data_IF_763525124463
#
_entry.id   IF_763525124463
#
_cell.length_a   1.000
_cell.length_b   1.000
_cell.length_c   1.000
_cell.angle_alpha   90.00
_cell.angle_beta   90.00
_cell.angle_gamma   90.00
#
_symmetry.space_group_name_H-M   'P 1'
#
loop_
_entity.id
_entity.type
_entity.pdbx_description
1 polymer ?
#
# COMPACT_ATOMS: atom_id res chain seq x y z
N UNK A 1 24.43 -35.37 -4.46
CA UNK A 1 22.93 -35.15 -4.46
C UNK A 1 23.00 -33.59 -4.56
N UNK A 2 22.31 -33.22 -5.67
CA UNK A 2 22.39 -31.89 -6.17
C UNK A 2 21.03 -31.17 -5.62
N UNK A 3 21.29 -30.15 -5.19
CA UNK A 3 20.03 -29.49 -4.29
C UNK A 3 19.40 -28.83 -5.72
N UNK A 4 18.27 -29.13 -6.49
CA UNK A 4 16.93 -28.41 -6.74
C UNK A 4 16.73 -27.41 -6.60
N UNK A 5 16.74 -26.17 -7.03
CA UNK A 5 16.39 -25.32 -6.41
C UNK A 5 15.34 -24.93 -7.93
N UNK A 6 13.55 -24.82 -7.20
CA UNK A 6 12.52 -24.57 -8.17
C UNK A 6 13.21 -23.55 -8.73
N UNK A 7 12.87 -23.29 -10.24
CA UNK A 7 12.93 -21.96 -11.08
C UNK A 7 11.92 -20.99 -10.28
N UNK A 8 12.71 -20.04 -10.33
CA UNK A 8 11.88 -18.61 -9.98
C UNK A 8 10.92 -18.53 -10.98
N UNK A 9 9.62 -18.31 -10.98
CA UNK A 9 8.51 -17.83 -11.61
C UNK A 9 8.88 -15.90 -12.70
N UNK A 10 8.93 -16.61 -13.84
CA UNK A 10 8.90 -15.29 -14.53
C UNK A 10 8.44 -14.70 -14.49
N UNK A 11 9.04 -13.48 -14.30
CA UNK A 11 8.59 -12.05 -14.45
C UNK A 11 7.26 -11.87 -15.31
N UNK A 12 6.49 -11.34 -14.79
CA UNK A 12 5.29 -10.81 -15.55
C UNK A 12 5.79 -9.44 -16.31
N UNK A 13 5.41 -9.90 -17.55
CA UNK A 13 5.75 -9.02 -18.59
C UNK A 13 5.26 -7.58 -18.27
N UNK A 14 6.37 -6.51 -18.04
CA UNK A 14 6.29 -5.21 -18.06
C UNK A 14 5.02 -4.78 -19.12
N UNK A 15 3.75 -4.56 -18.78
CA UNK A 15 2.92 -3.49 -19.37
C UNK A 15 3.47 -2.12 -19.78
N UNK A 16 3.99 -2.12 -20.40
CA UNK A 16 4.73 -0.62 -21.22
C UNK A 16 3.49 0.72 -21.30
N UNK A 17 3.56 1.44 -20.67
CA UNK A 17 2.58 2.75 -20.73
C UNK A 17 1.73 3.30 -21.82
N UNK A 18 1.83 2.35 -22.93
CA UNK A 18 1.30 2.44 -24.38
C UNK A 18 -0.33 3.18 -24.47
N UNK A 19 -1.18 2.23 -23.41
CA UNK A 19 -2.66 2.04 -24.06
C UNK A 19 -3.02 3.41 -23.75
N UNK A 20 -2.86 4.27 -22.69
CA UNK A 20 -3.81 5.25 -22.00
C UNK A 20 -2.48 6.68 -22.21
N UNK A 21 -1.90 6.56 -22.46
CA UNK A 21 -1.54 7.56 -23.39
C UNK A 21 -2.38 8.28 -24.63
N UNK A 22 -2.80 7.55 -25.18
CA UNK A 22 -3.25 7.49 -26.43
C UNK A 22 -4.27 8.82 -26.26
N UNK A 23 -5.31 8.65 -25.47
CA UNK A 23 -6.13 10.24 -25.37
C UNK A 23 -5.67 11.60 -25.47
N UNK A 24 -4.52 11.38 -24.19
CA UNK A 24 -3.57 12.59 -24.04
C UNK A 24 -2.77 12.99 -24.73
N UNK A 25 -2.54 12.33 -25.91
CA UNK A 25 -1.34 12.48 -26.92
C UNK A 25 -2.54 12.98 -28.13
N UNK A 26 -3.60 12.10 -28.65
CA UNK A 26 -4.32 12.69 -29.71
C UNK A 26 -4.95 14.17 -29.16
N UNK A 27 -5.24 14.28 -27.71
CA UNK A 27 -5.58 15.78 -27.54
C UNK A 27 -4.27 16.41 -27.67
N UNK A 28 -3.43 16.33 -27.52
CA UNK A 28 -2.05 17.11 -27.75
C UNK A 28 -1.22 17.09 -29.12
N UNK A 29 -1.97 16.68 -29.75
CA UNK A 29 -1.30 16.87 -31.28
C UNK A 29 -2.35 17.99 -32.31
N UNK A 30 -3.99 18.02 -31.48
CA UNK A 30 -5.04 19.54 -32.15
C UNK A 30 -4.28 20.41 -31.81
N UNK A 31 -3.26 20.57 -30.95
CA UNK A 31 -2.45 22.41 -30.67
C UNK A 31 -1.02 22.57 -31.16
N UNK A 32 -1.01 21.40 -32.46
CA UNK A 32 0.15 21.57 -33.04
C UNK A 32 -0.19 22.16 -34.18
N UNK A 33 -1.56 22.34 -34.29
CA UNK A 33 -2.24 23.19 -35.58
C UNK A 33 -1.92 24.40 -35.82
N UNK A 34 -1.44 25.14 -36.78
CA UNK A 34 -0.84 26.83 -36.62
C UNK A 34 -2.06 27.41 -36.54
N UNK A 35 -3.09 27.40 -36.06
CA UNK A 35 -4.47 28.40 -36.28
C UNK A 35 -5.04 28.91 -34.97
N UNK A 36 -4.82 28.47 -33.92
CA UNK A 36 -5.07 28.97 -32.32
C UNK A 36 -4.28 30.76 -32.23
N UNK A 37 -5.41 30.86 -31.03
CA UNK A 37 -5.03 32.19 -30.47
C UNK A 37 -3.85 32.08 -30.17
N UNK A 38 -2.94 33.70 -30.23
CA UNK A 38 -1.37 33.31 -29.78
C UNK A 38 -1.24 33.11 -27.96
N UNK A 39 -2.47 33.58 -27.55
CA UNK A 39 -2.23 33.05 -26.08
C UNK A 39 -2.94 31.97 -25.61
N UNK A 40 -3.26 31.00 -26.15
CA UNK A 40 -3.93 29.92 -26.09
C UNK A 40 -2.76 28.73 -25.31
N UNK A 41 -1.53 28.70 -25.88
CA UNK A 41 -0.77 27.67 -25.46
C UNK A 41 0.11 27.98 -24.41
N UNK A 42 0.49 29.60 -24.18
CA UNK A 42 0.73 29.90 -23.08
C UNK A 42 0.09 30.03 -21.83
N UNK A 43 -1.13 30.50 -21.94
CA UNK A 43 -1.98 29.95 -21.01
C UNK A 43 -3.22 28.34 -20.39
N UNK A 44 -2.93 27.63 -21.52
CA UNK A 44 -2.55 26.16 -21.43
C UNK A 44 -1.18 25.56 -20.43
N UNK A 45 -0.51 25.93 -20.48
CA UNK A 45 0.93 25.59 -20.09
C UNK A 45 0.96 26.24 -18.60
N UNK A 46 0.50 26.93 -18.11
CA UNK A 46 0.48 27.88 -16.58
C UNK A 46 -0.75 27.23 -16.27
N UNK A 47 -1.25 26.83 -16.77
CA UNK A 47 -2.68 25.97 -15.98
C UNK A 47 -2.27 24.85 -15.30
N UNK A 48 -1.36 24.30 -16.28
CA UNK A 48 -0.71 22.42 -15.80
C UNK A 48 0.34 22.79 -15.04
N UNK A 49 1.36 24.15 -15.15
CA UNK A 49 2.33 24.31 -13.92
C UNK A 49 1.77 24.54 -12.41
N UNK A 50 0.55 25.37 -13.03
CA UNK A 50 0.04 25.40 -11.53
C UNK A 50 -0.92 23.98 -10.92
N UNK A 51 -1.44 23.79 -11.72
CA UNK A 51 -2.15 22.09 -11.14
C UNK A 51 -1.00 21.15 -10.67
N UNK A 52 0.04 21.18 -11.61
CA UNK A 52 1.51 20.66 -11.16
C UNK A 52 1.34 20.93 -9.72
N UNK A 53 1.79 22.01 -9.47
CA UNK A 53 2.15 23.14 -8.18
C UNK A 53 0.78 22.51 -6.68
N UNK A 54 -0.37 23.26 -7.17
CA UNK A 54 -0.88 23.00 -6.13
C UNK A 54 -1.48 21.67 -5.85
N UNK A 55 -0.90 20.45 -7.11
CA UNK A 55 -0.88 18.92 -6.13
C UNK A 55 -0.13 18.96 -5.52
N UNK A 56 1.15 19.28 -5.70
CA UNK A 56 2.34 18.96 -4.99
C UNK A 56 2.26 19.13 -3.81
N UNK A 57 1.59 20.86 -3.47
CA UNK A 57 1.46 21.58 -1.91
C UNK A 57 -0.12 20.60 -1.58
N UNK A 58 -0.75 19.85 -2.23
CA UNK A 58 -1.66 19.17 -1.41
C UNK A 58 -1.21 17.78 -1.01
N UNK A 59 -0.23 16.68 -1.52
CA UNK A 59 0.78 16.06 -1.30
C UNK A 59 1.71 16.04 0.00
N UNK A 60 2.13 17.40 -0.18
CA UNK A 60 2.98 18.06 0.65
C UNK A 60 2.21 17.99 2.62
N UNK A 61 0.85 18.81 1.86
CA UNK A 61 0.42 19.12 3.56
C UNK A 61 -0.31 17.56 3.81
N UNK A 62 -0.81 16.58 2.92
CA UNK A 62 -1.20 15.01 3.84
C UNK A 62 0.26 14.66 4.00
N UNK A 63 1.80 14.52 3.53
CA UNK A 63 2.69 14.12 4.36
C UNK A 63 3.06 14.73 5.48
N UNK A 64 2.65 15.80 5.89
CA UNK A 64 3.35 16.74 6.97
C UNK A 64 1.91 16.90 8.07
N UNK A 65 0.75 16.49 7.82
CA UNK A 65 -0.36 16.24 8.58
C UNK A 65 -0.49 14.90 8.93
N UNK A 66 -0.12 14.13 9.78
CA UNK A 66 -0.20 12.78 10.20
C UNK A 66 -2.14 12.74 10.49
N UNK A 67 -2.71 11.83 9.61
CA UNK A 67 -3.68 11.84 9.58
C UNK A 67 -5.30 12.52 10.05
N UNK A 68 -4.88 13.82 9.86
CA UNK A 68 -5.78 15.12 10.52
C UNK A 68 -6.84 15.68 9.02
N UNK A 69 -7.85 14.94 8.79
CA UNK A 69 -9.18 15.67 8.10
C UNK A 69 -8.58 16.72 7.06
N UNK A 70 -8.74 16.58 5.90
CA UNK A 70 -9.13 17.33 4.27
C UNK A 70 -9.61 16.80 3.72
N UNK A 71 -11.07 17.03 3.37
CA UNK A 71 -12.10 16.75 2.03
C UNK A 71 -11.68 17.79 1.06
N UNK A 72 -11.32 16.59 0.10
CA UNK A 72 -10.23 16.39 -1.01
C UNK A 72 -11.56 17.33 -2.15
N UNK A 73 -11.11 18.72 -1.93
CA UNK A 73 -12.32 19.02 -3.23
C UNK A 73 -12.07 17.83 -4.39
N UNK A 74 -13.06 18.13 -5.68
CA UNK A 74 -12.89 16.86 -6.85
C UNK A 74 -11.98 17.46 -7.32
N UNK A 75 -11.43 16.90 -8.10
CA UNK A 75 -10.21 17.33 -9.15
C UNK A 75 -10.68 18.36 -10.21
N UNK A 76 -11.66 18.08 -10.17
CA UNK A 76 -12.20 19.11 -11.51
C UNK A 76 -12.62 20.74 -10.56
N UNK A 77 -13.17 20.60 -9.59
CA UNK A 77 -12.74 21.92 -8.56
C UNK A 77 -11.38 22.30 -8.98
N UNK A 78 -10.46 21.72 -8.49
CA UNK A 78 -9.23 22.06 -8.30
C UNK A 78 -8.42 22.71 -10.04
N UNK A 79 -9.26 21.82 -10.94
CA UNK A 79 -9.56 22.53 -12.66
C UNK A 79 -9.81 23.70 -12.40
N UNK A 80 -10.95 24.12 -12.57
CA UNK A 80 -11.71 25.38 -12.43
C UNK A 80 -11.20 25.99 -11.94
N UNK A 81 -10.45 26.27 -10.42
CA UNK A 81 -10.20 26.97 -10.09
C UNK A 81 -8.79 27.35 -10.11
N UNK A 82 -7.56 27.18 -10.76
CA UNK A 82 -6.70 27.13 -11.87
C UNK A 82 -6.93 27.60 -12.86
N UNK A 83 -8.17 27.69 -13.36
CA UNK A 83 -8.32 28.22 -14.77
C UNK A 83 -9.10 29.24 -14.50
N UNK A 84 -9.79 29.58 -13.88
CA UNK A 84 -9.95 30.74 -13.35
C UNK A 84 -9.05 31.91 -13.10
N UNK A 85 -8.03 31.69 -12.16
CA UNK A 85 -6.87 32.44 -11.65
C UNK A 85 -5.80 33.04 -12.88
N UNK A 86 -5.78 31.99 -13.61
CA UNK A 86 -4.89 32.29 -14.98
C UNK A 86 -5.09 32.68 -16.07
N UNK A 87 -6.96 32.43 -15.79
CA UNK A 87 -7.35 33.72 -16.77
C UNK A 87 -7.40 34.65 -16.28
N UNK A 88 -7.60 35.04 -15.28
CA UNK A 88 -7.57 36.16 -14.72
C UNK A 88 -6.14 37.18 -14.96
N UNK A 89 -5.05 36.74 -14.36
CA UNK A 89 -3.67 37.08 -14.51
C UNK A 89 -3.04 37.12 -16.21
N UNK A 90 -3.60 36.30 -17.02
CA UNK A 90 -3.34 36.44 -18.20
C UNK A 90 -4.40 38.03 -18.55
N UNK A 91 -5.81 38.00 -18.48
CA UNK A 91 -6.50 39.31 -19.30
C UNK A 91 -5.69 40.57 -18.82
N UNK A 92 -5.02 40.11 -17.00
CA UNK A 92 -4.19 41.47 -17.02
C UNK A 92 -2.86 41.95 -17.61
N UNK A 93 -2.50 40.83 -17.98
CA UNK A 93 -1.26 40.59 -19.06
C UNK A 93 -1.55 41.35 -20.72
N UNK A 94 -2.52 41.23 -20.69
CA UNK A 94 -2.47 41.39 -22.18
C UNK A 94 -4.35 42.30 -22.36
N UNK A 95 -4.17 43.02 -22.38
CA UNK A 95 -5.53 44.28 -22.45
C UNK A 95 -6.29 43.67 -23.74
N UNK A 96 -5.54 43.41 -24.90
CA UNK A 96 -6.03 43.16 -26.12
C UNK A 96 -6.66 41.65 -26.10
N UNK A 97 -6.92 41.33 -25.06
CA UNK A 97 -7.84 39.55 -24.82
C UNK A 97 -8.62 40.10 -24.73
N UNK A 98 -9.54 41.33 -24.24
CA UNK A 98 -10.79 42.14 -24.13
C UNK A 98 -11.84 42.13 -25.57
N UNK A 99 -10.72 42.39 -26.28
CA UNK A 99 -11.65 42.44 -27.78
C UNK A 99 -12.11 41.54 -28.94
N UNK A 100 -11.49 40.23 -28.37
CA UNK A 100 -11.92 39.30 -29.35
C UNK A 100 -12.91 38.69 -29.19
N UNK A 101 -13.56 38.02 -29.94
CA UNK A 101 -14.84 37.55 -30.27
C UNK A 101 -14.89 36.76 -29.18
N UNK A 102 -16.29 36.73 -28.23
CA UNK A 102 -16.62 35.98 -27.02
C UNK A 102 -16.51 34.66 -27.41
N UNK A 103 -17.25 34.02 -28.37
CA UNK A 103 -17.85 32.65 -28.79
C UNK A 103 -16.59 31.95 -28.89
N UNK A 104 -15.71 32.26 -29.49
CA UNK A 104 -14.14 31.08 -30.16
C UNK A 104 -13.55 31.27 -28.55
N UNK A 105 -13.20 32.58 -28.11
CA UNK A 105 -12.36 32.06 -26.81
C UNK A 105 -13.03 31.36 -26.02
N UNK A 106 -14.08 31.31 -25.75
CA UNK A 106 -15.03 30.21 -24.71
C UNK A 106 -14.68 28.78 -25.14
N UNK A 107 -14.98 28.53 -26.53
CA UNK A 107 -14.40 27.32 -27.25
C UNK A 107 -13.13 26.85 -26.80
N UNK A 108 -11.98 27.87 -27.01
CA UNK A 108 -10.76 27.55 -26.45
C UNK A 108 -10.72 27.59 -24.52
N UNK A 109 -11.67 27.99 -24.28
CA UNK A 109 -11.34 27.81 -22.76
C UNK A 109 -12.26 26.18 -22.21
N UNK A 110 -13.22 26.28 -22.90
CA UNK A 110 -13.66 24.91 -22.73
C UNK A 110 -12.50 23.90 -23.16
N UNK A 111 -11.84 23.76 -24.36
CA UNK A 111 -11.31 22.39 -24.98
C UNK A 111 -10.24 22.63 -23.67
N UNK A 112 -9.18 23.33 -23.51
CA UNK A 112 -8.56 23.61 -22.43
C UNK A 112 -8.83 22.97 -20.80
N UNK A 113 -10.05 22.97 -20.84
CA UNK A 113 -10.70 22.77 -19.45
C UNK A 113 -10.72 21.38 -19.36
N UNK A 114 -11.40 20.64 -20.26
CA UNK A 114 -11.66 19.47 -20.27
C UNK A 114 -10.65 18.60 -20.63
N UNK A 115 -9.20 19.29 -21.58
CA UNK A 115 -7.94 18.50 -21.59
C UNK A 115 -7.49 18.40 -19.85
N UNK A 116 -7.57 19.99 -19.04
CA UNK A 116 -6.66 19.39 -17.99
C UNK A 116 -7.32 18.07 -17.26
N UNK A 117 -9.00 18.03 -17.17
CA UNK A 117 -9.58 17.30 -16.30
C UNK A 117 -9.54 15.87 -16.88
N UNK A 118 -8.85 15.30 -18.41
CA UNK A 118 -8.95 14.47 -18.36
C UNK A 118 -7.68 14.16 -18.08
N UNK A 119 -6.75 14.85 -18.12
CA UNK A 119 -5.00 14.69 -17.62
C UNK A 119 -5.00 14.43 -16.01
N UNK A 120 -5.59 15.22 -15.37
CA UNK A 120 -6.02 14.87 -14.02
C UNK A 120 -6.31 13.75 -13.41
N UNK A 121 -7.56 12.91 -14.26
CA UNK A 121 -8.13 11.75 -14.02
C UNK A 121 -7.49 10.89 -14.77
N UNK A 122 -6.40 11.12 -15.40
CA UNK A 122 -5.15 10.09 -15.81
C UNK A 122 -4.23 9.94 -14.79
N UNK A 123 -3.90 10.76 -14.69
CA UNK A 123 -2.78 10.92 -13.48
C UNK A 123 -3.41 9.92 -12.12
N UNK A 124 -4.57 9.84 -11.54
CA UNK A 124 -5.46 9.51 -10.79
C UNK A 124 -4.99 7.73 -11.11
N UNK A 125 -5.62 7.41 -12.28
CA UNK A 125 -5.81 6.09 -12.67
C UNK A 125 -4.14 5.75 -12.75
N UNK A 126 -3.55 6.37 -13.40
CA UNK A 126 -2.13 5.67 -13.44
C UNK A 126 -1.48 5.21 -11.91
N UNK A 127 -1.38 6.19 -10.85
CA UNK A 127 -1.29 5.95 -9.50
C UNK A 127 -1.74 4.70 -9.16
N UNK A 128 -3.60 4.91 -8.92
CA UNK A 128 -4.15 3.66 -8.50
C UNK A 128 -4.23 2.37 -9.48
N UNK A 129 -3.49 2.22 -10.52
CA UNK A 129 -2.91 0.82 -11.41
C UNK A 129 -1.56 0.84 -10.64
N UNK A 130 -0.49 1.35 -10.12
CA UNK A 130 0.49 1.38 -9.15
C UNK A 130 0.31 0.98 -8.27
N UNK A 131 -0.81 1.28 -7.57
CA UNK A 131 -1.12 0.83 -5.88
C UNK A 131 -1.54 -0.66 -6.22
N UNK A 132 -2.15 -0.91 -7.08
CA UNK A 132 -2.66 -2.30 -7.05
C UNK A 132 -1.83 -3.39 -7.54
N UNK A 133 -0.94 -2.73 -8.29
CA UNK A 133 0.56 -3.68 -8.48
C UNK A 133 1.33 -3.83 -7.21
N UNK A 134 1.26 -2.99 -6.33
CA UNK A 134 2.09 -3.19 -5.39
C UNK A 134 1.40 -3.81 -4.64
N UNK A 135 -0.17 -4.08 -4.83
CA UNK A 135 -0.72 -4.82 -3.47
C UNK A 135 -0.49 -6.40 -3.58
N UNK A 136 -0.72 -6.69 -4.83
CA UNK A 136 -0.72 -7.81 -6.09
C UNK A 136 0.63 -8.27 -5.26
N UNK A 137 1.49 -7.78 -5.14
CA UNK A 137 2.88 -8.25 -4.86
C UNK A 137 3.18 -8.36 -3.80
N UNK A 138 2.28 -7.54 -2.99
CA UNK A 138 2.75 -7.81 -1.45
C UNK A 138 1.53 -9.14 -1.02
N UNK A 139 0.54 -9.48 -1.43
CA UNK A 139 -0.20 -10.40 -1.12
C UNK A 139 0.54 -11.68 -1.79
N UNK A 140 1.33 -11.73 -2.97
CA UNK A 140 2.03 -12.87 -3.44
C UNK A 140 3.05 -13.51 -2.44
N UNK A 141 3.98 -12.49 -1.84
CA UNK A 141 4.48 -12.36 -0.90
C UNK A 141 4.22 -13.12 0.28
N UNK A 142 2.76 -12.63 0.61
CA UNK A 142 2.25 -13.59 2.09
C UNK A 142 1.53 -14.54 1.41
N UNK A 143 1.24 -14.69 0.57
CA UNK A 143 0.87 -16.28 -0.12
C UNK A 143 2.11 -17.55 0.34
N UNK A 144 3.29 -16.83 -0.27
CA UNK A 144 4.53 -17.63 0.12
C UNK A 144 4.93 -18.21 1.14
N UNK A 145 4.49 -17.26 2.20
CA UNK A 145 4.56 -17.41 3.54
C UNK A 145 3.51 -17.75 4.10
N UNK A 146 2.29 -18.02 3.99
CA UNK A 146 1.15 -18.75 4.39
C UNK A 146 1.10 -20.74 3.76
N UNK A 147 1.56 -20.70 2.50
CA UNK A 147 1.91 -22.02 2.27
C UNK A 147 3.01 -22.95 2.89
N UNK A 148 3.49 -22.26 4.23
CA UNK A 148 4.13 -22.95 4.92
C UNK A 148 3.60 -22.93 5.96
N UNK A 149 2.16 -24.31 6.30
CA UNK A 149 1.79 -24.67 7.36
C UNK A 149 2.59 -24.62 8.67
N UNK A 150 3.42 -24.31 8.80
CA UNK A 150 4.68 -24.24 10.08
C UNK A 150 4.72 -23.81 10.77
N UNK A 151 4.44 -23.89 12.07
CA UNK A 151 4.79 -22.82 13.34
C UNK A 151 6.13 -22.65 13.52
N UNK A 152 6.30 -21.10 13.56
CA UNK A 152 7.54 -20.62 14.14
C UNK A 152 7.36 -20.95 15.34
N UNK A 153 8.86 -21.32 15.49
CA UNK A 153 9.09 -21.82 17.39
C UNK A 153 9.04 -20.54 18.12
N UNK A 154 8.38 -19.71 19.32
CA UNK A 154 8.25 -19.02 20.02
C UNK A 154 9.27 -18.82 20.67
N UNK A 155 10.25 -19.68 21.30
CA UNK A 155 11.48 -19.32 21.89
C UNK A 155 12.36 -18.73 21.24
N UNK A 156 12.99 -18.95 20.24
CA UNK A 156 13.61 -18.51 19.16
C UNK A 156 13.22 -17.56 18.04
N UNK A 157 11.84 -17.38 17.57
CA UNK A 157 11.68 -16.59 16.68
C UNK A 157 12.35 -16.84 15.40
N UNK A 158 12.93 -17.80 15.05
CA UNK A 158 13.74 -18.09 13.66
C UNK A 158 13.43 -19.48 12.81
N UNK A 159 13.36 -20.37 13.71
CA UNK A 159 13.03 -22.01 13.21
C UNK A 159 11.68 -22.17 13.36
N UNK A 160 11.30 -23.24 12.10
CA UNK A 160 9.95 -23.67 12.07
C UNK A 160 10.08 -24.72 13.41
N UNK A 161 8.78 -25.13 14.46
CA UNK A 161 8.47 -26.29 15.27
C UNK A 161 8.26 -27.41 14.12
N UNK A 162 8.91 -28.52 14.77
CA UNK A 162 8.64 -29.97 13.87
C UNK A 162 7.79 -30.38 14.86
N UNK A 163 6.57 -30.90 14.61
CA UNK A 163 5.51 -31.89 15.37
C UNK A 163 5.50 -33.44 14.93
N UNK A 164 5.73 -34.31 15.61
CA UNK A 164 5.84 -35.76 15.66
C UNK A 164 5.09 -36.39 16.50
N UNK A 165 4.61 -37.03 15.93
CA UNK A 165 3.03 -37.62 17.19
C UNK A 165 3.33 -37.70 18.47
N UNK A 166 4.41 -37.78 18.99
CA UNK A 166 4.25 -37.54 20.53
C UNK A 166 5.66 -36.31 20.86
N UNK A 167 5.86 -35.22 20.04
CA UNK A 167 7.28 -34.56 20.40
C UNK A 167 6.74 -33.38 19.60
N UNK A 168 7.05 -31.68 20.37
CA UNK A 168 7.45 -31.07 20.08
C UNK A 168 9.04 -30.53 20.00
N UNK A 169 9.76 -30.67 18.77
CA UNK A 169 10.84 -30.08 18.40
C UNK A 169 11.36 -28.42 18.28
N UNK A 170 12.44 -28.05 18.14
CA UNK A 170 12.78 -27.10 17.13
C UNK A 170 14.41 -27.39 17.45
N UNK A 171 14.92 -26.32 16.09
CA UNK A 171 16.48 -26.38 15.84
C UNK A 171 17.34 -25.80 17.12
N UNK A 172 16.56 -24.69 17.49
CA UNK A 172 17.11 -24.10 18.79
C UNK A 172 17.43 -24.36 20.04
N UNK A 173 17.12 -26.25 20.11
CA UNK A 173 16.88 -27.05 21.22
C UNK A 173 15.66 -27.29 22.36
N UNK A 174 14.84 -26.43 21.64
CA UNK A 174 13.31 -26.83 22.31
C UNK A 174 13.35 -28.34 21.88
N UNK A 175 12.57 -28.85 23.31
CA UNK A 175 12.17 -30.45 22.87
C UNK A 175 10.96 -30.48 23.95
N UNK A 176 9.51 -30.66 23.53
CA UNK A 176 8.81 -30.57 24.69
C UNK A 176 7.89 -32.62 24.24
N UNK A 177 7.97 -33.49 25.54
CA UNK A 177 7.05 -34.40 24.67
C UNK A 177 5.24 -33.85 25.27
N UNK A 178 5.00 -34.72 24.19
CA UNK A 178 3.54 -34.51 24.22
C UNK A 178 2.62 -35.50 23.69
N UNK A 179 1.53 -36.18 24.52
CA UNK A 179 0.63 -37.00 23.72
C UNK A 179 -0.49 -36.26 23.28
N UNK A 180 -0.79 -36.86 22.05
CA UNK A 180 -1.95 -36.79 21.15
C UNK A 180 -1.58 -34.81 20.67
N UNK A 181 -0.73 -34.68 20.76
CA UNK A 181 -0.39 -33.08 19.91
C UNK A 181 -0.31 -33.41 18.34
N UNK A 182 -1.28 -32.26 17.78
CA UNK A 182 -0.99 -32.58 15.97
C UNK A 182 -0.89 -31.04 15.58
N UNK A 183 0.02 -30.95 14.57
CA UNK A 183 0.33 -29.13 13.91
C UNK A 183 -0.55 -28.06 14.26
N UNK A 184 -2.16 -28.12 13.69
CA UNK A 184 -2.65 -27.94 13.75
C UNK A 184 -3.36 -28.10 15.49
N UNK A 185 -3.44 -28.43 16.59
CA UNK A 185 -3.92 -28.39 17.56
C UNK A 185 -2.83 -27.19 18.16
N UNK A 186 -1.26 -27.53 18.22
CA UNK A 186 -0.40 -26.72 18.47
C UNK A 186 -0.55 -25.23 18.17
N UNK A 187 -0.77 -25.15 16.94
CA UNK A 187 -1.06 -23.89 16.26
C UNK A 187 -2.46 -22.78 16.73
N UNK A 188 -3.01 -24.00 16.79
CA UNK A 188 -4.29 -22.88 17.67
C UNK A 188 -4.19 -22.56 19.33
N UNK A 189 -3.49 -23.67 19.98
CA UNK A 189 -3.12 -23.35 21.07
C UNK A 189 -2.34 -22.03 21.43
N UNK A 190 -1.22 -21.54 20.47
CA UNK A 190 -0.65 -20.65 20.53
C UNK A 190 -1.37 -19.43 20.05
N UNK A 191 -1.95 -19.47 18.73
CA UNK A 191 -2.63 -18.51 18.45
C UNK A 191 -3.98 -17.78 19.59
N UNK A 192 -4.32 -18.91 20.31
CA UNK A 192 -5.63 -18.24 20.69
C UNK A 192 -4.79 -17.36 22.24
N UNK A 193 -3.91 -17.65 22.57
CA UNK A 193 -2.88 -17.90 23.88
C UNK A 193 -2.27 -16.40 23.77
N UNK A 194 -1.75 -16.17 22.60
CA UNK A 194 -1.26 -14.49 21.80
C UNK A 194 -2.50 -13.48 21.65
N UNK A 195 -3.58 -14.21 20.89
CA UNK A 195 -4.08 -13.20 20.73
C UNK A 195 -5.05 -13.14 22.26
N UNK A 196 -5.51 -13.62 22.77
CA UNK A 196 -5.89 -13.28 24.31
C UNK A 196 -4.82 -12.42 24.83
N UNK A 197 -3.84 -12.19 24.82
CA UNK A 197 -2.64 -11.51 25.64
C UNK A 197 -2.76 -10.05 24.87
N UNK A 198 -2.74 -10.21 23.69
CA UNK A 198 -2.21 -9.06 22.77
C UNK A 198 -3.85 -8.00 22.67
N UNK A 199 -5.21 -8.94 23.31
CA UNK A 199 -6.16 -7.99 23.56
C UNK A 199 -5.98 -6.82 24.87
N UNK A 200 -5.01 -7.40 25.57
CA UNK A 200 -4.72 -7.06 26.97
C UNK A 200 -3.69 -6.37 27.15
N UNK A 201 -2.80 -6.19 26.06
CA UNK A 201 -1.27 -5.80 26.49
C UNK A 201 -0.54 -5.72 25.09
N UNK A 202 -0.14 -4.86 24.66
CA UNK A 202 0.83 -4.29 23.68
C UNK A 202 2.37 -5.07 23.58
N UNK A 203 2.78 -5.65 24.37
CA UNK A 203 3.94 -6.03 24.55
C UNK A 203 4.37 -7.75 24.26
N UNK A 204 5.29 -7.57 23.73
CA UNK A 204 5.47 -8.91 23.29
C UNK A 204 5.72 -10.31 24.44
N UNK A 205 5.20 -11.51 24.97
CA UNK A 205 5.24 -12.51 25.34
C UNK A 205 7.18 -13.06 25.66
N UNK A 206 7.23 -13.27 26.28
CA UNK A 206 8.20 -14.25 26.44
C UNK A 206 8.04 -15.75 26.41
N UNK A 207 8.75 -16.68 25.71
CA UNK A 207 8.99 -18.14 26.13
C UNK A 207 9.78 -18.75 26.80
N UNK A 208 9.47 -19.61 27.06
CA UNK A 208 10.77 -20.52 28.17
C UNK A 208 10.14 -22.24 28.15
N UNK A 209 11.32 -22.69 27.88
CA UNK A 209 10.77 -24.40 28.46
C UNK A 209 10.87 -24.57 29.77
N UNK A 210 10.69 -25.41 30.51
CA UNK A 210 10.69 -25.44 32.25
C UNK A 210 10.61 -27.06 32.28
N UNK A 211 11.56 -27.56 32.88
CA UNK A 211 11.61 -28.85 32.75
C UNK A 211 10.75 -29.54 34.14
N UNK A 212 9.94 -30.11 34.67
CA UNK A 212 8.96 -29.99 36.03
C UNK A 212 10.19 -31.60 36.86
N UNK A 213 10.01 -31.95 37.98
CA UNK A 213 10.15 -32.93 38.33
C UNK A 213 9.98 -34.11 38.05
N UNK A 214 9.30 -34.14 37.08
CA UNK A 214 8.66 -35.89 36.87
C UNK A 214 9.14 -35.89 35.00
N UNK A 215 9.95 -34.98 34.53
CA UNK A 215 11.02 -35.16 33.22
C UNK A 215 9.95 -34.36 31.96
N UNK A 216 8.90 -34.51 32.59
CA UNK A 216 8.01 -33.49 31.56
C UNK A 216 8.02 -31.96 30.94
N UNK A 217 9.20 -31.68 29.77
CA UNK A 217 9.61 -30.40 29.56
C UNK A 217 8.58 -29.55 28.90
N UNK A 218 7.77 -28.50 29.83
CA UNK A 218 6.51 -27.53 29.60
C UNK A 218 7.30 -25.91 29.12
N UNK A 219 6.17 -25.39 27.95
CA UNK A 219 6.13 -25.11 27.00
C UNK A 219 5.38 -23.60 28.32
N UNK A 220 6.54 -22.24 28.39
CA UNK A 220 5.65 -21.80 29.48
C UNK A 220 5.88 -20.36 28.70
N UNK A 221 4.45 -19.04 28.85
CA UNK A 221 4.48 -17.95 28.02
C UNK A 221 4.34 -17.45 29.72
N UNK A 222 5.09 -16.11 29.53
CA UNK A 222 5.43 -15.11 30.10
C UNK A 222 5.43 -13.51 29.73
N UNK A 223 5.20 -12.92 30.81
CA UNK A 223 5.29 -11.68 30.20
C UNK A 223 5.38 -10.46 31.26
N UNK A 224 6.79 -10.16 30.68
CA UNK A 224 7.41 -9.10 32.02
C UNK A 224 6.95 -7.91 32.82
N UNK A 225 5.54 -7.54 31.54
CA UNK A 225 4.46 -6.35 32.50
C UNK A 225 2.99 -6.51 33.03
N UNK A 226 2.39 -7.97 33.05
CA UNK A 226 1.22 -8.47 32.86
C UNK A 226 1.22 -9.52 33.67
N UNK A 227 1.33 -9.61 35.47
CA UNK A 227 1.54 -10.75 36.14
C UNK A 227 1.18 -12.18 35.61
N UNK A 228 -0.30 -12.51 34.72
CA UNK A 228 -0.43 -13.76 34.30
C UNK A 228 0.94 -14.62 33.75
N UNK A 229 0.89 -15.36 34.40
CA UNK A 229 1.68 -16.76 34.17
C UNK A 229 1.11 -17.49 33.12
N UNK A 230 0.68 -17.94 31.96
CA UNK A 230 -0.13 -18.88 31.56
C UNK A 230 0.83 -20.32 31.52
N UNK A 231 0.96 -21.37 31.53
CA UNK A 231 1.66 -22.95 31.39
C UNK A 231 0.70 -22.98 30.12
N UNK A 232 1.80 -23.09 28.70
CA UNK A 232 0.74 -24.22 27.67
C UNK A 232 0.47 -25.56 28.01
N UNK A 233 1.08 -25.98 28.97
CA UNK A 233 0.81 -27.70 29.01
C UNK A 233 0.25 -28.23 30.24
N UNK A 234 -0.73 -27.44 30.34
CA UNK A 234 -1.87 -28.57 30.90
C UNK A 234 -2.73 -28.56 29.83
N UNK A 235 -3.02 -29.32 28.84
CA UNK A 235 -4.08 -29.89 28.29
C UNK A 235 -4.50 -30.57 28.67
N UNK A 236 -6.06 -30.34 29.82
CA UNK A 236 -6.54 -31.34 29.96
C UNK A 236 -7.31 -31.80 29.30
N UNK A 237 -7.22 -33.17 29.81
CA UNK A 237 -7.80 -34.58 28.96
C UNK A 237 -9.36 -33.76 28.61
#
# INVERSE_FOLDING_TARGET
>A
MGLHFPASPAAPARCGPGAMEAPVQRHRARYKSPGGPPWREMYRRRCMERLRSSRAKLLDRYRQAGDGACGAAPGALLVQEVMEQEWQELRDRLPGLRGEEPMEQLAVLEEIQQELILQEQSVIEEYERSLRFDEECLNAMLDGLDATDRVICPVCRKNNLTVKAHLVCCQCGLYISTQDMTEGKLQSLLESTLTEHSQRCLHNPEFTVTTGMEEEASLLMSCPVSVNVRFLERIPA
#
